data_IF_167810783391
#
_entry.id   IF_167810783391
#
_cell.length_a   1.000
_cell.length_b   1.000
_cell.length_c   1.000
_cell.angle_alpha   90.00
_cell.angle_beta   90.00
_cell.angle_gamma   90.00
#
_symmetry.space_group_name_H-M   'P 1'
#
loop_
_entity.id
_entity.type
_entity.pdbx_description
1 polymer ?
#
# COMPACT_ATOMS: atom_id res chain seq x y z
N UNK A 1 1.31 9.53 14.13
CA UNK A 1 0.65 7.89 14.15
C UNK A 1 1.89 7.11 13.83
N UNK A 2 1.76 5.95 14.99
CA UNK A 2 2.98 5.00 14.99
C UNK A 2 3.07 4.81 13.39
N UNK A 3 4.90 4.26 13.03
CA UNK A 3 5.03 3.77 11.98
C UNK A 3 4.53 2.04 11.55
N UNK A 4 5.02 2.00 10.57
CA UNK A 4 4.60 0.64 10.54
C UNK A 4 5.75 -1.03 11.25
N UNK A 5 6.40 -0.61 11.62
CA UNK A 5 7.22 -1.52 12.39
C UNK A 5 6.43 -1.25 13.64
N UNK A 6 6.30 0.37 14.30
CA UNK A 6 5.81 -0.13 15.64
C UNK A 6 4.21 -0.17 15.58
N UNK A 7 3.80 -0.18 14.67
CA UNK A 7 2.20 -1.03 15.42
C UNK A 7 2.59 -2.38 14.86
N UNK A 8 3.65 -3.03 13.58
CA UNK A 8 3.86 -4.78 14.29
C UNK A 8 4.16 -4.93 15.45
N UNK A 9 5.24 -4.08 16.04
CA UNK A 9 5.77 -4.48 17.66
C UNK A 9 4.60 -4.48 18.52
N UNK A 10 3.46 -3.79 18.33
CA UNK A 10 2.11 -3.19 19.77
C UNK A 10 1.10 -4.38 19.09
N UNK A 11 1.13 -4.87 18.25
CA UNK A 11 0.29 -5.98 17.72
C UNK A 11 0.58 -7.13 17.82
N UNK A 12 1.93 -7.56 17.50
CA UNK A 12 2.76 -8.24 18.24
C UNK A 12 2.52 -8.72 19.85
N UNK A 13 3.04 -7.82 20.44
CA UNK A 13 3.34 -7.56 21.81
C UNK A 13 1.77 -7.59 22.74
N UNK A 14 0.87 -6.62 22.31
CA UNK A 14 -0.20 -6.90 22.82
C UNK A 14 -0.89 -8.19 22.17
N UNK A 15 -0.81 -8.97 21.26
CA UNK A 15 -1.97 -10.29 20.71
C UNK A 15 -3.13 -9.92 19.80
N UNK A 16 -2.81 -8.31 19.72
CA UNK A 16 -3.87 -8.32 18.47
C UNK A 16 -3.91 -6.18 17.96
N UNK A 17 -4.39 -6.29 17.36
CA UNK A 17 -4.78 -4.56 16.77
C UNK A 17 -5.88 -3.56 17.93
N UNK A 18 -6.79 -4.27 18.52
CA UNK A 18 -8.12 -3.69 19.44
C UNK A 18 -7.00 -3.73 20.90
N UNK A 19 -6.68 -4.46 21.09
CA UNK A 19 -5.86 -4.66 22.71
C UNK A 19 -4.66 -3.30 22.51
N UNK A 20 -4.03 -3.58 21.22
CA UNK A 20 -3.02 -2.98 21.17
C UNK A 20 -3.21 -1.08 20.90
N UNK A 21 -4.91 -0.95 20.44
CA UNK A 21 -5.01 0.60 20.35
C UNK A 21 -6.10 0.72 21.61
N UNK A 22 -6.34 -0.07 22.60
CA UNK A 22 -6.68 0.39 24.17
C UNK A 22 -5.97 0.71 24.84
N UNK A 23 -4.65 0.14 24.76
CA UNK A 23 -3.43 0.74 25.78
C UNK A 23 -2.52 1.63 24.93
N UNK A 24 -2.97 2.17 24.01
CA UNK A 24 -1.90 3.16 23.56
C UNK A 24 -2.19 4.17 24.22
N UNK A 25 -3.00 4.74 24.57
CA UNK A 25 -3.01 5.70 25.77
C UNK A 25 -2.27 5.85 27.01
N UNK A 26 -2.00 4.71 27.30
CA UNK A 26 -1.47 4.55 28.59
C UNK A 26 0.43 4.53 27.93
N UNK A 27 0.64 3.68 27.01
CA UNK A 27 2.03 3.68 26.23
C UNK A 27 2.67 5.08 25.95
N UNK A 28 1.63 6.11 25.35
CA UNK A 28 1.81 7.79 25.29
C UNK A 28 2.29 8.15 26.34
N UNK A 29 1.35 8.26 27.16
CA UNK A 29 1.58 8.86 28.89
C UNK A 29 3.04 8.34 29.17
N UNK A 30 3.30 6.79 29.40
CA UNK A 30 4.35 6.42 29.60
C UNK A 30 5.61 7.33 28.91
N UNK A 31 5.65 6.86 27.61
CA UNK A 31 6.21 7.53 27.19
C UNK A 31 6.94 9.10 26.77
N UNK A 32 6.06 9.90 27.42
CA UNK A 32 6.22 11.29 27.80
C UNK A 32 5.37 12.29 26.98
N UNK A 33 4.19 11.27 26.30
CA UNK A 33 3.29 12.42 25.64
C UNK A 33 2.53 13.44 26.29
N UNK A 34 2.40 14.41 26.63
CA UNK A 34 1.75 15.78 27.23
C UNK A 34 0.35 14.95 27.00
N UNK A 35 0.05 15.19 25.59
CA UNK A 35 -1.68 14.83 24.77
C UNK A 35 -1.25 13.37 24.34
N UNK A 36 -2.36 12.22 25.08
CA UNK A 36 -2.17 11.27 23.82
C UNK A 36 -3.39 11.36 23.00
N UNK A 37 -2.57 10.95 21.68
CA UNK A 37 -2.95 11.35 20.37
C UNK A 37 -4.49 10.62 20.27
N UNK A 38 -5.08 11.58 19.65
CA UNK A 38 -6.75 10.95 19.25
C UNK A 38 -6.57 9.36 18.95
N UNK A 39 -7.45 8.30 19.36
CA UNK A 39 -7.66 7.40 18.56
C UNK A 39 -8.92 7.38 18.06
N UNK A 40 -8.79 7.22 16.52
CA UNK A 40 -10.27 6.71 15.66
C UNK A 40 -10.76 5.66 16.53
N UNK A 41 -12.49 6.07 16.64
CA UNK A 41 -13.23 5.45 16.83
C UNK A 41 -13.63 4.37 15.83
N UNK A 42 -14.96 3.23 16.90
CA UNK A 42 -14.89 2.25 15.68
C UNK A 42 -15.85 2.46 14.80
N UNK A 43 -16.42 3.40 14.91
CA UNK A 43 -17.74 4.12 13.95
C UNK A 43 -16.79 4.63 12.79
N UNK A 44 -16.19 5.78 13.06
CA UNK A 44 -15.07 6.50 12.38
C UNK A 44 -14.59 5.64 11.08
N UNK A 45 -13.80 4.50 11.60
CA UNK A 45 -13.00 3.60 10.96
C UNK A 45 -13.97 2.58 10.15
N UNK A 46 -15.62 2.02 10.37
CA UNK A 46 -16.14 1.93 9.30
C UNK A 46 -16.63 2.80 8.72
N UNK A 47 -16.72 3.98 8.72
CA UNK A 47 -17.51 5.08 7.60
C UNK A 47 -16.22 5.28 6.46
N UNK A 48 -15.52 4.90 7.05
CA UNK A 48 -13.79 5.00 6.26
C UNK A 48 -13.50 4.46 4.94
N UNK A 49 -14.18 2.83 5.89
CA UNK A 49 -14.44 1.71 5.33
C UNK A 49 -15.05 1.59 3.99
N UNK A 50 -16.35 2.33 4.46
CA UNK A 50 -17.33 2.28 3.13
C UNK A 50 -17.30 3.78 2.55
N UNK A 51 -16.53 4.94 2.62
CA UNK A 51 -16.59 5.44 1.97
C UNK A 51 -15.29 4.75 0.68
N UNK A 52 -14.12 4.22 1.43
CA UNK A 52 -13.56 3.31 0.38
C UNK A 52 -13.87 2.72 -0.87
N UNK A 53 -15.16 1.42 -0.17
CA UNK A 53 -15.71 1.10 -1.34
C UNK A 53 -16.46 1.36 -1.95
N UNK A 54 -17.17 2.30 -1.87
CA UNK A 54 -17.77 3.41 -2.86
C UNK A 54 -16.87 3.81 -4.18
N UNK A 55 -15.83 4.31 -3.63
CA UNK A 55 -14.63 4.51 -4.95
C UNK A 55 -13.74 3.20 -5.02
N UNK A 56 -14.57 2.31 -5.40
CA UNK A 56 -13.91 1.14 -5.36
C UNK A 56 -12.44 0.85 -4.97
N UNK A 57 -11.90 1.03 -3.48
CA UNK A 57 -10.99 0.63 -2.67
C UNK A 57 -11.68 -0.40 -1.96
N UNK A 58 -10.42 -1.35 -1.87
CA UNK A 58 -10.52 -2.72 -1.00
C UNK A 58 -9.07 -2.26 0.14
N UNK A 59 -9.60 -2.50 1.14
CA UNK A 59 -8.39 -2.27 2.16
C UNK A 59 -7.44 -3.86 2.17
N UNK A 60 -6.97 -3.85 2.51
CA UNK A 60 -6.26 -5.48 2.34
C UNK A 60 -5.10 -5.54 3.85
N UNK A 61 -5.29 -5.75 4.81
CA UNK A 61 -4.00 -6.13 5.90
C UNK A 61 -3.29 -7.09 5.63
N UNK A 62 -1.79 -6.80 5.82
CA UNK A 62 -0.85 -7.33 5.65
C UNK A 62 -0.71 -8.67 6.70
N UNK A 63 -1.69 -9.61 7.26
CA UNK A 63 -2.00 -10.46 8.07
C UNK A 63 -3.09 -11.79 6.75
N UNK A 64 -3.43 -10.72 5.80
CA UNK A 64 -4.77 -11.46 4.37
C UNK A 64 -4.04 -11.99 3.30
N UNK A 65 -4.27 -12.95 2.90
CA UNK A 65 -4.11 -13.71 1.87
C UNK A 65 -4.05 -13.02 0.85
N UNK A 66 -4.99 -11.96 0.80
CA UNK A 66 -4.31 -10.94 -0.67
C UNK A 66 -3.43 -9.77 -0.54
N UNK A 67 -2.59 -9.87 0.43
CA UNK A 67 -1.71 -9.27 0.78
C UNK A 67 -0.44 -9.33 0.00
N UNK A 68 0.19 -8.67 -0.94
CA UNK A 68 1.29 -8.78 -1.80
C UNK A 68 2.33 -9.10 -1.01
N UNK A 69 2.86 -10.96 -1.46
CA UNK A 69 3.86 -11.27 -0.44
C UNK A 69 5.07 -10.83 -0.59
N UNK A 70 5.54 -10.10 -1.94
CA UNK A 70 6.89 -9.75 -1.62
C UNK A 70 6.92 -7.99 -0.82
N UNK A 71 5.64 -7.84 -0.78
CA UNK A 71 5.71 -6.23 0.16
C UNK A 71 5.78 -7.15 1.28
N UNK A 72 5.53 -7.71 1.90
CA UNK A 72 5.35 -8.37 2.93
C UNK A 72 7.02 -9.01 3.59
N UNK A 73 7.42 -8.88 3.01
CA UNK A 73 8.74 -9.58 3.25
C UNK A 73 9.47 -8.09 3.31
N UNK A 74 9.21 -6.59 3.38
CA UNK A 74 9.53 -5.63 4.29
C UNK A 74 9.40 -5.45 5.37
N UNK A 75 10.43 -5.30 5.59
CA UNK A 75 10.29 -4.68 7.35
C UNK A 75 9.31 -3.36 7.88
N UNK A 76 9.65 -2.59 7.14
CA UNK A 76 8.39 -1.49 7.41
C UNK A 76 7.42 -1.42 6.19
N UNK A 77 7.18 -2.90 5.71
CA UNK A 77 5.83 -2.80 4.94
C UNK A 77 4.45 -2.32 5.26
N UNK A 78 3.52 -1.43 4.90
CA UNK A 78 2.67 -0.85 5.70
C UNK A 78 1.30 -2.30 6.04
N UNK A 79 0.81 -2.06 7.59
CA UNK A 79 -0.13 -3.11 8.01
C UNK A 79 -1.36 -2.69 7.55
N UNK A 80 -1.39 -1.93 6.57
CA UNK A 80 -3.14 -1.73 5.81
C UNK A 80 -2.99 -1.06 4.57
N UNK A 81 -3.26 -1.69 3.14
CA UNK A 81 -2.76 -1.46 1.83
C UNK A 81 -3.94 -1.43 1.23
N UNK A 82 -4.49 0.14 1.02
CA UNK A 82 -5.55 0.77 0.07
C UNK A 82 -5.51 -0.02 -1.50
N UNK A 83 -6.61 -0.94 -2.02
CA UNK A 83 -5.99 -1.51 -3.28
C UNK A 83 -7.42 -0.84 -4.27
N UNK A 84 -6.96 -0.65 -5.25
CA UNK A 84 -8.04 -0.47 -6.52
C UNK A 84 -7.96 -0.71 -7.72
N UNK A 85 -8.69 -1.54 -7.87
CA UNK A 85 -8.81 -2.75 -9.37
C UNK A 85 -8.31 -4.35 -8.59
N UNK A 86 -7.87 -5.23 -9.63
CA UNK A 86 -7.77 -5.82 -9.84
C UNK A 86 -7.03 -6.58 -8.84
N UNK A 87 -7.11 -7.07 -7.38
CA UNK A 87 -6.50 -7.55 -6.39
C UNK A 87 -5.34 -8.75 -6.48
N UNK A 88 -6.00 -9.74 -7.60
CA UNK A 88 -5.04 -10.80 -8.34
C UNK A 88 -4.01 -10.55 -9.33
N UNK A 89 -3.82 -9.15 -9.54
CA UNK A 89 -2.48 -8.34 -9.92
C UNK A 89 -1.67 -7.97 -9.19
N UNK A 90 -1.29 -8.23 -7.79
CA UNK A 90 -0.74 -7.71 -7.31
C UNK A 90 0.36 -9.22 -6.40
N UNK A 91 -0.53 -10.61 -6.96
CA UNK A 91 0.19 -11.50 -6.60
C UNK A 91 1.11 -11.94 -8.00
N UNK A 92 0.67 -11.53 -9.05
CA UNK A 92 1.63 -11.96 -10.59
C UNK A 92 3.56 -11.52 -10.42
N UNK A 93 4.23 -11.94 -10.57
CA UNK A 93 5.64 -11.66 -11.25
C UNK A 93 5.36 -9.67 -11.46
N UNK A 94 5.76 -9.14 -10.70
CA UNK A 94 6.35 -7.74 -11.15
C UNK A 94 7.51 -6.97 -10.97
N UNK A 95 7.78 -6.25 -12.49
CA UNK A 95 8.62 -5.59 -12.48
C UNK A 95 8.29 -3.68 -12.29
N UNK A 96 9.50 -3.13 -11.60
CA UNK A 96 9.04 -2.08 -11.64
C UNK A 96 9.64 -1.08 -12.11
N UNK A 97 9.38 0.04 -12.76
CA UNK A 97 9.66 0.95 -13.50
C UNK A 97 9.86 2.07 -13.39
N UNK A 98 11.32 2.73 -13.26
CA UNK A 98 11.51 3.83 -12.35
C UNK A 98 12.82 5.15 -13.10
N UNK A 99 12.43 6.06 -12.96
CA UNK A 99 13.16 6.90 -13.94
C UNK A 99 12.86 8.35 -13.39
N UNK A 100 13.65 9.69 -14.05
CA UNK A 100 13.29 10.97 -13.42
C UNK A 100 11.93 11.13 -14.46
N UNK A 101 11.84 12.49 -13.43
CA UNK A 101 10.63 13.66 -13.40
C UNK A 101 10.66 13.81 -15.10
N UNK A 102 11.74 14.52 -14.88
CA UNK A 102 11.93 14.94 -16.54
C UNK A 102 12.89 14.13 -17.67
N UNK A 103 12.02 13.07 -18.15
CA UNK A 103 13.15 12.21 -18.64
C UNK A 103 12.72 12.88 -20.46
N UNK A 104 14.09 12.35 -20.63
CA UNK A 104 13.92 12.92 -22.63
C UNK A 104 12.69 11.71 -23.23
N UNK A 105 12.98 12.60 -24.49
CA UNK A 105 11.56 11.96 -25.44
C UNK A 105 12.29 10.27 -25.64
N UNK A 106 13.23 10.39 -26.05
CA UNK A 106 14.07 9.37 -26.31
C UNK A 106 14.05 7.97 -24.98
N UNK A 107 13.66 8.53 -23.63
CA UNK A 107 14.04 7.42 -22.69
C UNK A 107 12.38 7.29 -22.51
N UNK A 108 11.49 8.21 -22.70
CA UNK A 108 10.03 7.80 -22.54
C UNK A 108 9.88 6.91 -23.60
N UNK A 109 10.48 7.03 -25.12
CA UNK A 109 9.77 5.85 -25.46
C UNK A 109 10.77 4.65 -25.18
N UNK A 110 11.93 4.50 -24.85
CA UNK A 110 12.58 3.60 -24.47
C UNK A 110 11.39 2.55 -23.20
N UNK A 111 11.47 3.50 -21.93
CA UNK A 111 10.38 2.85 -21.52
C UNK A 111 8.99 2.26 -21.39
N UNK A 112 8.54 3.01 -22.51
CA UNK A 112 7.50 2.63 -22.96
C UNK A 112 7.59 1.27 -23.66
N UNK A 113 8.43 1.25 -24.83
CA UNK A 113 8.70 -0.14 -25.43
C UNK A 113 9.25 -0.97 -24.35
N UNK A 114 10.01 -1.43 -23.88
CA UNK A 114 10.45 -2.18 -22.55
C UNK A 114 9.12 -2.68 -21.73
N UNK A 115 8.75 -1.62 -21.32
CA UNK A 115 7.76 -2.07 -20.53
C UNK A 115 6.12 -2.68 -21.59
N UNK A 116 5.87 -2.92 -22.20
CA UNK A 116 4.91 -3.13 -23.01
C UNK A 116 5.68 -4.44 -23.75
N UNK A 117 6.91 -4.80 -24.00
CA UNK A 117 7.56 -6.00 -24.09
C UNK A 117 7.43 -7.34 -22.94
N UNK A 118 7.39 -6.51 -21.37
CA UNK A 118 7.63 -7.35 -20.43
C UNK A 118 6.48 -7.80 -19.96
N UNK A 119 5.13 -6.80 -20.72
CA UNK A 119 4.11 -7.15 -20.22
C UNK A 119 3.36 -8.05 -20.92
N UNK A 120 3.68 -8.65 -22.63
CA UNK A 120 3.43 -9.08 -23.32
C UNK A 120 4.01 -10.54 -22.89
N UNK A 121 5.72 -10.52 -21.97
CA UNK A 121 5.93 -11.74 -21.73
C UNK A 121 5.53 -11.83 -20.01
N UNK A 122 3.88 -11.46 -19.80
CA UNK A 122 3.92 -11.67 -18.24
C UNK A 122 3.75 -11.10 -17.45
N UNK A 123 4.90 -10.23 -17.42
CA UNK A 123 4.90 -9.48 -15.90
C UNK A 123 3.87 -8.35 -15.50
N UNK A 124 4.03 -7.94 -14.75
CA UNK A 124 3.01 -6.47 -14.00
C UNK A 124 4.11 -5.32 -14.15
N UNK A 125 4.05 -4.46 -14.55
CA UNK A 125 4.37 -3.15 -14.50
C UNK A 125 4.07 -2.33 -13.57
N UNK A 126 4.55 -2.05 -12.59
CA UNK A 126 5.03 -1.36 -11.50
C UNK A 126 5.12 0.32 -11.98
N UNK A 127 4.24 0.90 -11.43
CA UNK A 127 5.69 2.21 -11.50
C UNK A 127 4.94 3.27 -10.74
N UNK A 128 5.57 4.67 -10.08
CA UNK A 128 5.08 5.72 -9.58
C UNK A 128 3.73 6.21 -10.63
N UNK A 129 2.86 6.65 -9.71
CA UNK A 129 1.95 7.71 -10.34
C UNK A 129 2.82 8.95 -10.74
N UNK A 130 3.56 9.59 -10.13
CA UNK A 130 4.12 10.65 -9.98
C UNK A 130 4.84 11.15 -11.37
N UNK A 131 5.02 10.17 -11.84
CA UNK A 131 6.16 9.76 -12.91
C UNK A 131 4.83 10.25 -13.87
N UNK A 132 4.20 11.23 -14.81
CA UNK A 132 3.53 11.68 -15.11
C UNK A 132 3.57 11.48 -16.24
N UNK A 133 4.50 11.00 -16.82
CA UNK A 133 4.78 10.73 -18.25
C UNK A 133 4.25 9.84 -19.44
N UNK A 134 4.08 8.87 -18.70
CA UNK A 134 3.38 7.49 -19.30
C UNK A 134 1.88 7.51 -19.20
N UNK A 135 1.46 8.10 -19.40
CA UNK A 135 -0.21 8.27 -19.54
C UNK A 135 0.05 7.85 -21.30
N UNK A 136 -0.23 6.71 -21.51
CA UNK A 136 -1.27 6.00 -22.30
C UNK A 136 -1.58 4.44 -22.35
N UNK A 137 -2.25 3.99 -21.84
CA UNK A 137 -2.92 3.21 -21.69
C UNK A 137 -2.99 1.86 -21.99
N UNK A 138 -2.40 1.06 -21.20
CA UNK A 138 -2.40 -0.40 -20.93
C UNK A 138 -3.60 -1.10 -21.33
N UNK A 139 -4.22 -1.13 -22.30
CA UNK A 139 -5.49 -2.38 -22.44
C UNK A 139 -5.66 -3.64 -21.82
N UNK A 140 -6.58 -4.22 -20.93
CA UNK A 140 -6.75 -4.97 -20.47
C UNK A 140 -6.59 -6.41 -21.44
N UNK A 141 -5.79 -7.16 -21.66
CA UNK A 141 -5.50 -8.14 -22.36
C UNK A 141 -6.72 -8.96 -21.70
N UNK A 142 -8.09 -9.05 -22.85
CA UNK A 142 -8.88 -9.86 -22.43
C UNK A 142 -8.56 -11.28 -22.44
#
# INVERSE_FOLDING_TARGET
MPGPRTFRSLVNHFGGARAALERLPDLARRGGAARPGRICSEEEARAELAAGGKIGVDLVASIEAGYPPRLATLDDAPPLLGVRGAQETLMRPMIAVVGSRNASGAGLKFAGTLSRDLGEAGFVIARDWRVASIRRRIAPVS
#
